data_IF_249444181326
#
_entry.id   IF_249444181326
#
_cell.length_a   1.000
_cell.length_b   1.000
_cell.length_c   1.000
_cell.angle_alpha   90.00
_cell.angle_beta   90.00
_cell.angle_gamma   90.00
#
_symmetry.space_group_name_H-M   'P 1'
#
loop_
_entity.id
_entity.type
_entity.pdbx_description
1 polymer ?
#
# COMPACT_ATOMS: atom_id res chain seq x y z
N UNK A 1 13.77 -17.86 -8.25
CA UNK A 1 13.49 -16.22 -7.58
C UNK A 1 13.01 -15.69 -9.14
N UNK A 2 11.91 -14.38 -8.89
CA UNK A 2 11.62 -13.94 -10.26
C UNK A 2 13.26 -12.84 -10.42
N UNK A 3 12.80 -12.94 -12.10
CA UNK A 3 13.97 -12.08 -12.36
C UNK A 3 13.30 -10.77 -12.84
N UNK A 4 14.04 -9.81 -13.52
CA UNK A 4 13.90 -8.19 -13.89
C UNK A 4 12.96 -8.45 -14.78
N UNK A 5 13.47 -9.64 -15.38
CA UNK A 5 13.00 -10.24 -16.65
C UNK A 5 11.75 -10.48 -16.95
N UNK A 6 11.07 -11.52 -16.45
CA UNK A 6 10.10 -11.97 -16.28
C UNK A 6 8.95 -11.02 -15.57
N UNK A 7 9.45 -9.75 -14.79
CA UNK A 7 8.56 -8.45 -14.35
C UNK A 7 8.15 -8.45 -15.38
N UNK A 8 9.21 -7.38 -16.63
CA UNK A 8 8.88 -6.99 -17.49
C UNK A 8 8.20 -7.72 -18.95
N UNK A 9 8.29 -8.90 -18.61
CA UNK A 9 7.53 -9.82 -19.68
C UNK A 9 6.04 -9.86 -19.01
N UNK A 10 5.57 -10.29 -17.65
CA UNK A 10 4.59 -10.64 -16.98
C UNK A 10 3.85 -8.57 -16.93
N UNK A 11 4.21 -7.50 -16.98
CA UNK A 11 3.46 -6.34 -17.75
C UNK A 11 3.24 -6.08 -18.37
N UNK A 12 4.30 -6.41 -19.38
CA UNK A 12 3.72 -6.08 -21.22
C UNK A 12 2.77 -6.71 -21.41
N UNK A 13 2.44 -7.89 -20.93
CA UNK A 13 1.56 -9.37 -21.24
C UNK A 13 0.09 -8.69 -20.73
N UNK A 14 0.01 -8.10 -19.50
CA UNK A 14 -1.30 -7.53 -18.80
C UNK A 14 -1.47 -6.45 -19.51
N UNK A 15 -0.44 -5.66 -20.25
CA UNK A 15 -1.14 -4.55 -20.69
C UNK A 15 -0.99 -4.55 -22.23
N UNK A 16 -1.13 -5.58 -22.80
CA UNK A 16 -1.24 -6.15 -24.06
C UNK A 16 -2.80 -6.79 -23.69
N UNK A 17 -2.84 -7.03 -22.83
CA UNK A 17 -4.52 -8.13 -22.39
C UNK A 17 -5.35 -6.58 -21.84
N UNK A 18 -4.97 -5.79 -22.20
CA UNK A 18 -5.36 -4.35 -22.01
C UNK A 18 -6.11 -3.59 -20.80
N UNK A 19 -5.20 -4.12 -20.03
CA UNK A 19 -4.20 -3.18 -18.79
C UNK A 19 -4.03 -1.97 -18.96
N UNK A 20 -4.63 -0.66 -18.45
CA UNK A 20 -4.42 0.79 -18.29
C UNK A 20 -3.90 1.21 -17.32
N UNK A 21 -3.27 0.11 -16.48
CA UNK A 21 -2.81 0.61 -15.27
C UNK A 21 -1.55 -1.05 -14.62
N UNK A 22 -0.66 -0.30 -14.04
CA UNK A 22 0.20 -1.27 -13.39
C UNK A 22 -0.32 -1.72 -11.89
N UNK A 23 -0.56 -2.75 -10.89
CA UNK A 23 -0.67 -3.04 -9.93
C UNK A 23 0.89 -3.63 -9.02
N UNK A 24 1.36 -3.46 -8.34
CA UNK A 24 2.10 -4.27 -7.77
C UNK A 24 2.14 -4.68 -6.00
N UNK A 25 2.44 -5.95 -5.43
CA UNK A 25 2.31 -6.44 -4.50
C UNK A 25 3.95 -5.95 -3.96
N UNK A 26 4.34 -5.01 -3.27
CA UNK A 26 5.40 -4.89 -2.44
C UNK A 26 5.95 -5.39 -0.90
N UNK A 27 4.90 -5.64 -0.35
CA UNK A 27 5.17 -6.22 1.04
C UNK A 27 4.31 -7.42 0.82
N UNK A 28 3.81 -8.42 2.16
CA UNK A 28 2.49 -8.77 2.50
C UNK A 28 1.40 -8.06 3.04
N UNK A 29 0.14 -8.77 3.02
CA UNK A 29 -1.22 -7.92 3.30
C UNK A 29 -1.08 -8.88 4.37
N UNK A 30 -2.75 -7.46 5.11
CA UNK A 30 -3.02 -7.87 6.52
C UNK A 30 -4.47 -9.38 6.57
N UNK A 31 -5.06 -9.21 4.89
CA UNK A 31 -6.05 -10.11 4.70
C UNK A 31 -5.57 -11.27 3.91
N UNK A 32 -4.13 -11.54 4.30
CA UNK A 32 -3.36 -12.64 2.95
C UNK A 32 -3.04 -13.48 4.06
N UNK A 33 -3.47 -14.76 4.46
CA UNK A 33 -2.62 -15.64 5.20
C UNK A 33 -1.41 -16.13 4.48
N UNK A 34 -0.15 -16.06 5.61
CA UNK A 34 0.68 -16.75 5.25
C UNK A 34 2.06 -15.69 4.88
N UNK A 35 1.77 -14.71 4.53
CA UNK A 35 2.25 -13.22 3.81
C UNK A 35 2.63 -12.72 5.10
N UNK A 36 3.80 -11.56 5.22
CA UNK A 36 4.10 -10.59 6.64
C UNK A 36 3.97 -9.36 6.02
N UNK A 37 3.30 -8.42 6.44
CA UNK A 37 3.01 -7.18 6.04
C UNK A 37 4.62 -6.27 6.74
N UNK A 38 5.03 -6.94 7.57
CA UNK A 38 6.29 -6.25 7.86
C UNK A 38 7.74 -6.20 7.05
N UNK A 39 7.62 -7.16 5.98
CA UNK A 39 8.37 -7.46 5.04
C UNK A 39 8.34 -6.91 3.96
N UNK A 40 9.51 -5.98 3.02
CA UNK A 40 9.59 -6.22 2.05
C UNK A 40 9.76 -7.42 1.27
N UNK A 41 8.51 -7.52 -0.02
CA UNK A 41 8.66 -8.92 -0.80
C UNK A 41 9.41 -8.50 -2.00
N UNK A 42 9.40 -7.46 -2.55
CA UNK A 42 10.07 -6.92 -4.08
C UNK A 42 11.48 -6.38 -3.65
N UNK A 43 12.48 -6.70 -4.19
CA UNK A 43 13.97 -5.87 -4.20
C UNK A 43 13.62 -4.89 -5.48
N UNK A 44 14.58 -4.03 -4.98
CA UNK A 44 14.66 -2.39 -5.62
C UNK A 44 14.88 -3.12 -6.93
N UNK A 45 15.54 -3.90 -7.43
CA UNK A 45 15.82 -4.29 -8.84
C UNK A 45 13.94 -4.63 -9.86
N UNK A 46 13.64 -5.21 -8.97
CA UNK A 46 12.26 -6.06 -9.72
C UNK A 46 11.63 -4.53 -9.81
N UNK A 47 11.06 -3.93 -8.60
CA UNK A 47 10.57 -2.68 -8.61
C UNK A 47 11.05 -1.61 -9.64
N UNK A 48 11.89 -1.52 -10.18
CA UNK A 48 12.73 -0.79 -11.04
C UNK A 48 12.41 -1.28 -12.35
N UNK A 49 12.32 -2.79 -13.00
CA UNK A 49 12.11 -2.92 -13.85
C UNK A 49 10.55 -2.74 -13.64
N UNK A 50 9.74 -3.19 -12.69
CA UNK A 50 8.69 -3.05 -13.11
C UNK A 50 7.66 -1.59 -13.16
N UNK A 51 8.59 -0.27 -12.65
CA UNK A 51 8.63 0.96 -12.94
C UNK A 51 8.74 1.46 -14.07
N UNK A 52 9.94 0.87 -14.32
CA UNK A 52 10.36 1.34 -16.41
C UNK A 52 9.36 1.13 -17.44
N UNK A 53 9.32 -0.25 -17.17
CA UNK A 53 8.55 -0.76 -18.17
C UNK A 53 7.09 0.24 -18.23
N UNK A 54 6.16 -0.25 -17.00
CA UNK A 54 4.89 0.86 -17.13
C UNK A 54 5.11 2.19 -17.54
N UNK A 55 6.14 3.07 -17.29
CA UNK A 55 6.51 4.33 -17.87
C UNK A 55 6.55 4.52 -19.28
N UNK A 56 7.48 3.47 -19.30
CA UNK A 56 7.57 3.18 -21.23
C UNK A 56 6.85 2.93 -21.78
N UNK A 57 5.95 2.25 -21.44
CA UNK A 57 4.22 2.04 -21.86
C UNK A 57 3.25 3.05 -22.09
N UNK A 58 3.78 4.26 -20.95
CA UNK A 58 3.07 5.24 -20.84
C UNK A 58 1.81 5.35 -19.73
N UNK A 59 1.53 3.96 -18.95
CA UNK A 59 1.06 3.82 -17.97
C UNK A 59 1.56 4.34 -16.44
N UNK A 60 0.22 4.58 -15.58
CA UNK A 60 1.05 4.56 -14.08
C UNK A 60 0.90 3.58 -13.83
N UNK A 61 1.60 3.26 -12.35
CA UNK A 61 2.14 2.51 -11.20
C UNK A 61 2.20 2.48 -9.72
N UNK A 62 0.90 1.80 -9.31
CA UNK A 62 1.04 1.72 -7.65
C UNK A 62 1.38 0.49 -7.76
N UNK A 63 1.56 0.74 -6.09
CA UNK A 63 1.95 -0.42 -5.06
C UNK A 63 1.03 -0.67 -3.85
N UNK A 64 0.57 -1.77 -3.36
CA UNK A 64 0.30 -2.61 -2.25
C UNK A 64 1.63 -2.22 -0.99
N UNK A 65 1.96 -1.52 0.19
CA UNK A 65 2.78 -1.53 0.73
C UNK A 65 2.58 -1.07 2.18
N UNK A 66 2.70 -2.06 3.33
CA UNK A 66 3.07 -1.79 4.71
C UNK A 66 4.23 -1.39 5.10
N UNK A 67 5.35 -2.28 4.90
CA UNK A 67 6.58 -2.83 5.32
C UNK A 67 8.00 -1.83 4.97
N UNK A 68 7.98 -1.16 5.93
CA UNK A 68 8.66 0.38 5.73
C UNK A 68 9.71 0.36 5.06
N UNK A 69 10.58 -1.00 5.18
CA UNK A 69 11.86 -1.12 3.84
C UNK A 69 11.09 -1.04 2.08
N UNK A 70 10.00 -1.58 2.63
CA UNK A 70 9.44 -1.77 1.19
C UNK A 70 8.62 0.01 0.58
N UNK A 71 8.15 0.75 1.62
CA UNK A 71 7.92 2.06 1.49
C UNK A 71 9.24 2.86 1.12
N UNK A 72 10.54 2.38 1.34
CA UNK A 72 11.90 3.31 1.09
C UNK A 72 11.99 2.61 -0.13
N UNK A 73 11.70 1.09 -0.82
CA UNK A 73 12.24 0.98 -1.77
C UNK A 73 11.63 1.48 -3.48
N UNK A 74 10.41 1.70 -3.12
CA UNK A 74 8.92 2.21 -4.03
C UNK A 74 9.59 3.26 -4.22
N UNK A 75 10.30 4.25 -3.20
CA UNK A 75 10.26 5.78 -3.12
C UNK A 75 11.75 5.45 -4.44
N UNK A 76 12.60 4.77 -3.99
CA UNK A 76 13.83 4.66 -4.85
C UNK A 76 13.42 4.21 -6.18
N UNK A 77 12.34 3.12 -6.49
CA UNK A 77 12.08 2.95 -7.96
C UNK A 77 11.33 3.99 -8.71
N UNK A 78 10.90 4.99 -8.31
CA UNK A 78 10.28 6.12 -8.85
C UNK A 78 8.57 5.41 -9.08
N UNK A 79 7.86 4.93 -7.77
CA UNK A 79 6.04 4.63 -8.17
C UNK A 79 5.72 5.90 -8.23
N UNK A 80 4.24 5.29 -8.96
CA UNK A 80 3.42 6.67 -8.93
C UNK A 80 2.50 7.33 -7.86
N UNK A 81 2.22 5.88 -7.08
CA UNK A 81 1.42 5.80 -5.99
C UNK A 81 1.59 4.51 -5.22
N UNK A 82 1.23 4.76 -3.92
CA UNK A 82 1.62 3.86 -2.38
C UNK A 82 0.04 3.87 -1.65
N UNK A 83 -0.40 2.22 -1.72
CA UNK A 83 -1.84 1.95 -0.87
C UNK A 83 -1.10 1.90 0.57
N UNK A 84 -2.10 1.91 1.00
CA UNK A 84 -1.91 2.09 2.71
C UNK A 84 -0.81 2.56 3.28
N UNK A 85 0.38 2.37 3.21
CA UNK A 85 1.46 3.30 3.46
C UNK A 85 1.38 2.61 5.22
N UNK A 86 1.70 1.59 5.18
CA UNK A 86 1.57 1.26 6.69
C UNK A 86 2.34 1.33 7.92
N UNK A 87 3.72 1.61 7.60
CA UNK A 87 4.81 1.84 8.64
C UNK A 87 4.82 0.68 9.35
N UNK A 88 5.26 -0.51 8.73
CA UNK A 88 4.91 -1.47 9.52
C UNK A 88 7.08 -1.99 9.54
N UNK A 89 7.89 -2.77 10.74
CA UNK A 89 8.68 -2.93 10.34
C UNK A 89 8.99 -4.46 11.48
N UNK A 90 9.65 -5.28 11.83
CA UNK A 90 9.99 -6.10 12.48
C UNK A 90 9.59 -6.04 13.95
N UNK A 91 10.02 -4.45 14.05
CA UNK A 91 9.67 -4.34 15.80
C UNK A 91 8.18 -3.66 15.81
N UNK A 92 7.69 -3.80 14.78
CA UNK A 92 5.64 -3.55 14.92
C UNK A 92 5.35 -2.03 13.99
N UNK A 93 4.36 -1.72 14.03
CA UNK A 93 4.51 -0.14 14.11
C UNK A 93 4.82 0.76 14.48
N UNK A 94 5.50 1.61 13.18
CA UNK A 94 5.57 2.72 13.55
C UNK A 94 5.91 3.64 12.39
N UNK A 95 5.61 4.60 12.74
CA UNK A 95 5.76 5.82 11.48
C UNK A 95 6.98 6.64 11.99
N UNK A 96 7.28 7.07 10.66
CA UNK A 96 8.95 7.33 10.27
C UNK A 96 8.68 9.33 9.34
N UNK A 97 8.37 9.93 10.14
CA UNK A 97 8.35 11.23 9.16
C UNK A 97 9.33 11.56 8.23
N UNK A 98 10.85 11.40 7.73
CA UNK A 98 11.63 10.90 7.36
C UNK A 98 11.46 10.83 5.65
N UNK A 99 10.61 9.88 6.16
CA UNK A 99 10.17 8.55 4.99
C UNK A 99 8.77 9.12 4.20
N UNK A 100 8.40 9.51 5.02
CA UNK A 100 6.87 10.09 4.73
C UNK A 100 7.66 11.79 3.69
N UNK A 101 8.37 12.64 4.42
CA UNK A 101 8.71 13.70 3.83
C UNK A 101 9.64 13.61 2.75
N UNK A 102 10.31 12.09 2.38
CA UNK A 102 10.93 11.67 1.14
C UNK A 102 9.45 11.18 -0.08
N UNK A 103 8.47 10.55 0.64
CA UNK A 103 7.52 10.48 -0.57
C UNK A 103 7.01 12.05 -1.12
N UNK A 104 6.56 12.79 -0.11
CA UNK A 104 6.20 13.99 -0.54
C UNK A 104 7.35 15.25 -1.44
N UNK A 105 8.24 14.96 -1.05
CA UNK A 105 9.32 14.82 -2.31
C UNK A 105 9.77 14.64 -3.50
N UNK A 106 9.63 13.24 -3.42
CA UNK A 106 9.47 12.11 -4.57
C UNK A 106 7.91 12.59 -5.62
N UNK A 107 7.02 13.16 -4.84
CA UNK A 107 5.50 13.42 -5.79
C UNK A 107 5.07 12.32 -5.49
N UNK A 108 4.82 11.22 -4.80
CA UNK A 108 4.48 9.87 -5.00
C UNK A 108 2.81 10.52 -4.11
N UNK A 109 2.30 9.81 -4.66
CA UNK A 109 0.10 9.53 -4.39
C UNK A 109 0.46 8.93 -3.77
N UNK A 110 -0.45 8.91 -2.23
CA UNK A 110 -0.70 8.18 -0.89
C UNK A 110 -1.92 7.61 -1.23
N UNK A 111 -2.56 6.47 -1.17
CA UNK A 111 -3.96 6.44 -0.80
C UNK A 111 -4.04 5.82 0.89
N UNK A 112 -4.17 6.10 1.73
CA UNK A 112 -4.17 5.12 2.79
C UNK A 112 -4.97 4.37 3.50
N UNK A 113 -6.64 4.27 2.08
CA UNK A 113 -7.85 3.43 3.02
C UNK A 113 -8.15 3.48 4.04
N UNK A 114 -8.46 4.24 4.96
CA UNK A 114 -8.83 4.94 6.21
C UNK A 114 -9.83 3.79 6.60
N UNK A 115 -11.10 4.48 5.84
CA UNK A 115 -12.58 4.18 6.16
C UNK A 115 -12.31 2.25 6.20
N UNK A 116 -12.05 1.52 5.10
CA UNK A 116 -12.18 0.28 5.15
C UNK A 116 -10.99 -0.37 6.58
N UNK A 117 -9.84 0.52 6.32
CA UNK A 117 -8.98 0.06 7.99
C UNK A 117 -9.41 0.20 8.81
N UNK A 118 -10.06 1.12 9.02
CA UNK A 118 -11.21 1.43 10.93
C UNK A 118 -12.52 0.43 10.94
N UNK A 119 -12.60 0.03 10.12
CA UNK A 119 -13.82 -0.67 9.72
C UNK A 119 -12.97 -2.36 9.84
N UNK A 120 -11.91 -2.71 9.53
CA UNK A 120 -11.27 -4.43 9.91
C UNK A 120 -10.66 -4.24 10.85
N UNK A 121 -10.24 -3.33 12.23
CA UNK A 121 -9.55 -2.96 13.50
C UNK A 121 -11.23 -3.70 14.35
N UNK A 122 -12.18 -3.12 13.62
CA UNK A 122 -13.48 -2.83 14.69
C UNK A 122 -13.59 -4.10 14.69
N UNK A 123 -13.54 -4.98 13.62
CA UNK A 123 -14.00 -6.26 13.44
C UNK A 123 -13.51 -7.08 14.00
N UNK A 124 -12.20 -6.30 14.20
CA UNK A 124 -11.09 -7.48 14.76
C UNK A 124 -11.32 -7.61 15.76
N UNK A 125 -11.14 -6.50 16.72
CA UNK A 125 -11.57 -6.44 18.12
C UNK A 125 -12.96 -6.79 18.58
N UNK A 126 -13.51 -6.95 17.67
CA UNK A 126 -15.57 -7.60 18.15
C UNK A 126 -15.00 -9.12 18.05
N UNK A 127 -14.38 -10.18 16.93
CA UNK A 127 -14.25 -11.70 16.46
C UNK A 127 -12.88 -11.47 17.68
N UNK A 128 -12.04 -11.28 17.67
CA UNK A 128 -10.86 -11.36 18.76
C UNK A 128 -10.03 -12.52 18.05
N UNK A 129 -9.96 -12.44 16.75
CA UNK A 129 -9.11 -13.34 16.03
C UNK A 129 -8.60 -11.80 14.23
N UNK A 130 -7.44 -12.35 13.95
CA UNK A 130 -7.15 -11.91 12.34
C UNK A 130 -6.98 -12.93 11.55
N UNK A 131 -7.51 -12.34 10.08
CA UNK A 131 -7.73 -13.13 9.08
C UNK A 131 -5.57 -13.75 8.65
N UNK A 132 -4.14 -12.47 8.96
CA UNK A 132 -3.40 -13.30 9.08
C UNK A 132 -2.66 -13.38 10.58
N UNK A 133 -2.49 -14.47 10.62
CA UNK A 133 -1.61 -14.62 11.93
C UNK A 133 -0.30 -13.97 12.47
N UNK A 134 0.39 -14.05 10.89
CA UNK A 134 1.73 -13.57 10.96
C UNK A 134 1.74 -11.71 11.11
N UNK A 135 0.25 -10.86 10.69
CA UNK A 135 0.12 -9.71 11.29
C UNK A 135 0.35 -9.51 12.65
N UNK A 136 1.30 -9.36 13.29
CA UNK A 136 1.27 -8.75 14.80
C UNK A 136 1.12 -7.77 15.08
N UNK A 137 0.88 -6.90 14.53
CA UNK A 137 0.42 -5.15 14.44
C UNK A 137 -0.53 -4.85 13.79
N UNK A 138 -1.56 -5.68 13.52
CA UNK A 138 -2.27 -5.56 12.76
C UNK A 138 -3.54 -4.86 12.94
N UNK A 139 -3.64 -4.57 14.42
CA UNK A 139 -4.50 -3.35 15.08
C UNK A 139 -4.31 -1.76 14.97
N UNK A 140 -3.03 -1.86 15.44
CA UNK A 140 -2.07 -0.78 15.65
C UNK A 140 -2.06 -0.14 14.04
N UNK A 141 -1.63 -1.20 12.89
CA UNK A 141 -1.48 -0.80 11.54
C UNK A 141 -2.99 -0.44 10.96
N UNK A 142 -3.78 -1.12 11.30
CA UNK A 142 -4.70 -0.42 10.70
C UNK A 142 -5.64 1.15 11.38
N UNK A 143 -6.16 1.28 12.61
CA UNK A 143 -5.87 2.29 13.45
C UNK A 143 -5.04 3.11 13.22
N UNK A 144 -3.65 2.70 12.77
CA UNK A 144 -2.86 3.99 12.05
C UNK A 144 -2.59 4.71 10.99
N UNK A 145 -3.59 4.11 10.19
CA UNK A 145 -3.62 4.61 9.10
C UNK A 145 -4.39 6.27 8.87
N UNK A 146 -5.23 6.10 10.11
CA UNK A 146 -5.99 7.86 10.09
C UNK A 146 -5.01 8.82 10.89
N UNK A 147 -4.13 7.59 12.14
CA UNK A 147 -3.03 8.91 12.61
C UNK A 147 -1.92 8.97 10.64
N UNK A 148 -1.59 8.48 10.38
CA UNK A 148 -0.41 8.09 9.22
C UNK A 148 -1.22 9.32 8.00
N UNK A 149 -2.70 9.16 8.09
CA UNK A 149 -3.50 10.03 7.07
C UNK A 149 -3.07 12.01 7.59
N UNK A 150 -3.11 12.14 8.92
CA UNK A 150 -3.00 13.59 9.63
C UNK A 150 -1.63 13.94 9.31
N UNK A 151 -0.83 13.16 9.47
CA UNK A 151 0.91 13.24 9.23
C UNK A 151 1.04 13.83 7.93
N UNK A 152 0.01 12.83 6.80
CA UNK A 152 0.27 13.14 5.48
C UNK A 152 0.10 14.46 5.29
N UNK A 153 -1.24 15.06 5.83
CA UNK A 153 -2.18 16.12 5.48
C UNK A 153 -1.32 17.06 6.12
N UNK A 154 -0.55 17.18 6.90
CA UNK A 154 0.30 18.52 7.34
C UNK A 154 1.56 18.46 7.13
N UNK A 155 1.95 17.30 6.54
CA UNK A 155 3.06 17.55 5.60
C UNK A 155 3.19 17.80 4.22
N UNK A 156 1.65 18.04 3.43
CA UNK A 156 1.20 18.50 2.54
C UNK A 156 1.30 17.09 0.95
N UNK A 157 1.81 16.16 1.51
CA UNK A 157 1.58 15.17 0.51
C UNK A 157 0.21 14.82 0.04
N UNK A 158 0.28 14.33 -1.11
CA UNK A 158 -1.09 14.34 -1.93
C UNK A 158 -1.74 12.90 -1.45
N UNK A 159 -2.83 12.96 -1.15
CA UNK A 159 -3.58 12.11 -0.80
C UNK A 159 -4.95 11.82 -1.41
N UNK A 160 -4.86 10.41 -1.57
CA UNK A 160 -5.79 10.07 -2.89
C UNK A 160 -7.13 9.15 -2.24
N UNK A 161 -8.13 9.55 -2.04
CA UNK A 161 -9.30 8.79 -1.71
C UNK A 161 -9.58 7.63 -2.43
N UNK A 162 -9.41 6.31 -1.52
CA UNK A 162 -9.48 4.93 -2.05
C UNK A 162 -10.11 4.08 -0.63
N UNK A 163 -11.19 3.34 -0.99
CA UNK A 163 -11.97 2.77 0.28
C UNK A 163 -11.13 1.57 -0.08
N UNK A 164 -10.54 1.01 -0.71
CA UNK A 164 -10.54 -0.97 -0.56
C UNK A 164 -11.34 -1.86 -0.41
N UNK A 165 -12.67 -1.20 -1.07
CA UNK A 165 -13.79 -2.03 -1.18
C UNK A 165 -13.86 -3.24 -1.85
N UNK A 166 -14.54 -4.28 -1.33
CA UNK A 166 -14.58 -5.64 -2.18
C UNK A 166 -13.04 -6.38 -1.84
N UNK A 167 -11.82 -5.64 -1.07
CA UNK A 167 -10.78 -6.84 -0.86
C UNK A 167 -10.83 -7.14 0.81
N UNK A 168 -11.29 -6.12 1.91
CA UNK A 168 -11.68 -6.64 3.31
C UNK A 168 -13.52 -7.40 3.29
N UNK A 169 -13.37 -8.61 4.24
CA UNK A 169 -14.52 -8.80 4.55
C UNK A 169 -15.80 -8.36 4.90
N UNK A 170 -15.82 -6.94 4.95
CA UNK A 170 -16.96 -6.16 5.16
C UNK A 170 -16.78 -4.82 4.97
N UNK A 171 -16.83 -4.83 3.98
CA UNK A 171 -16.16 -3.14 3.00
C UNK A 171 -17.20 -3.02 1.87
N UNK A 172 -18.19 -2.62 2.05
CA UNK A 172 -19.07 -2.48 0.67
C UNK A 172 -18.42 -1.37 -0.05
N UNK A 173 -19.31 -1.79 -1.60
CA UNK A 173 -18.86 -0.44 -2.44
C UNK A 173 -19.02 0.72 -2.23
N UNK A 174 -20.02 1.33 -1.50
CA UNK A 174 -20.39 2.45 -1.61
C UNK A 174 -20.29 3.62 -0.59
N UNK A 175 -18.97 2.95 -0.07
CA UNK A 175 -18.15 3.37 1.79
C UNK A 175 -17.38 4.89 1.01
N UNK A 176 -16.86 4.88 -0.65
CA UNK A 176 -15.76 6.07 -0.72
C UNK A 176 -16.48 7.55 -0.23
N UNK A 177 -17.99 8.22 0.40
CA UNK A 177 -18.14 8.95 0.53
C UNK A 177 -17.41 9.03 2.32
N UNK A 178 -17.44 7.80 3.14
CA UNK A 178 -16.95 7.57 4.39
C UNK A 178 -15.43 7.57 4.48
N UNK A 179 -15.40 7.28 2.91
CA UNK A 179 -13.63 7.60 3.01
C UNK A 179 -13.15 8.87 2.71
N UNK A 180 -14.15 9.46 1.89
CA UNK A 180 -13.42 11.33 2.01
C UNK A 180 -14.02 12.01 3.15
N UNK A 181 -14.94 11.44 4.05
CA UNK A 181 -15.29 12.39 5.15
C UNK A 181 -14.26 11.79 6.29
N UNK A 182 -13.27 10.57 6.04
CA UNK A 182 -12.25 10.31 7.19
C UNK A 182 -10.92 10.87 7.01
N UNK A 183 -10.93 12.11 6.22
CA UNK A 183 -10.22 12.77 5.62
C UNK A 183 -10.00 14.06 6.13
N UNK A 184 -11.61 14.67 6.23
CA UNK A 184 -11.53 15.84 6.63
C UNK A 184 -11.30 16.12 8.28
#
# INVERSE_FOLDING_TARGET
MATPEDVRHTIERQLRDGADFVKVMASGGGLTPGTYPDRAELSLELLRAATEVAHTQGVQIAAHCHATEGIRRLIEAGVDMIEHVGFVGPAGYRYEEEVAVRLRDRGVVVSPTVYGGLRTARLYRRQGRFDNPNDVAALERYEGRLVNTRHFHRLGLKILGGSDCGGSADTPFDVLVDELLAYT
#
